data_IF_029892939061
#
_entry.id   IF_029892939061
#
_cell.length_a   1.000
_cell.length_b   1.000
_cell.length_c   1.000
_cell.angle_alpha   90.00
_cell.angle_beta   90.00
_cell.angle_gamma   90.00
#
_symmetry.space_group_name_H-M   'P 1'
#
loop_
_entity.id
_entity.type
_entity.pdbx_description
1 polymer ?
#
# COMPACT_ATOMS: atom_id res chain seq x y z
N UNK A 1 -30.85 -10.68 39.91
CA UNK A 1 -30.90 -10.65 38.25
C UNK A 1 -29.91 -9.66 37.26
N UNK A 2 -29.35 -8.79 38.15
CA UNK A 2 -28.59 -7.63 37.47
C UNK A 2 -26.44 -8.06 36.87
N UNK A 3 -26.40 -9.08 37.74
CA UNK A 3 -24.84 -9.76 37.44
C UNK A 3 -24.89 -10.97 36.46
N UNK A 4 -26.41 -11.39 35.86
CA UNK A 4 -26.40 -12.56 34.69
C UNK A 4 -26.12 -11.68 33.43
N UNK A 5 -26.83 -11.00 33.74
CA UNK A 5 -26.54 -9.57 32.45
C UNK A 5 -25.38 -8.85 31.82
N UNK A 6 -24.76 -8.43 33.11
CA UNK A 6 -23.56 -7.87 32.57
C UNK A 6 -22.35 -8.81 32.72
N UNK A 7 -22.42 -9.95 33.18
CA UNK A 7 -21.42 -11.43 32.36
C UNK A 7 -21.56 -11.63 30.72
N UNK A 8 -23.26 -11.59 30.34
CA UNK A 8 -23.51 -11.48 28.99
C UNK A 8 -23.14 -10.64 28.64
N UNK A 9 -23.37 -9.33 28.99
CA UNK A 9 -23.01 -8.47 27.97
C UNK A 9 -21.74 -8.20 27.68
N UNK A 10 -21.10 -8.23 28.77
CA UNK A 10 -19.27 -8.81 28.56
C UNK A 10 -18.95 -9.44 27.92
N UNK A 11 -19.33 -10.63 27.90
CA UNK A 11 -19.03 -11.99 26.78
C UNK A 11 -19.43 -11.82 25.69
N UNK A 12 -20.74 -10.97 24.99
CA UNK A 12 -20.81 -10.13 23.73
C UNK A 12 -20.38 -9.45 23.71
N UNK A 13 -19.75 -8.68 24.15
CA UNK A 13 -18.50 -7.73 23.58
C UNK A 13 -17.32 -8.31 23.36
N UNK A 14 -17.29 -9.19 24.30
CA UNK A 14 -16.10 -10.10 23.72
C UNK A 14 -15.54 -10.70 22.60
N UNK A 15 -16.96 -11.80 22.30
CA UNK A 15 -17.30 -12.75 21.52
C UNK A 15 -17.22 -11.52 20.12
N UNK A 16 -18.03 -10.10 20.39
CA UNK A 16 -18.05 -9.26 19.06
C UNK A 16 -16.51 -8.79 19.00
N UNK A 17 -15.46 -8.99 19.92
CA UNK A 17 -14.34 -8.39 19.62
C UNK A 17 -13.16 -9.13 19.30
N UNK A 18 -13.37 -10.36 19.42
CA UNK A 18 -13.20 -11.35 19.08
C UNK A 18 -13.54 -12.18 17.37
N UNK A 19 -14.76 -11.76 16.99
CA UNK A 19 -15.55 -11.67 15.46
C UNK A 19 -14.73 -10.51 14.95
N UNK A 20 -13.91 -9.83 15.49
CA UNK A 20 -13.40 -8.65 14.68
C UNK A 20 -11.75 -9.24 14.39
N UNK A 21 -11.03 -9.92 14.86
CA UNK A 21 -9.91 -10.17 14.77
C UNK A 21 -10.06 -11.36 14.14
N UNK A 22 -8.90 -10.91 12.77
CA UNK A 22 -8.93 -11.57 11.53
C UNK A 22 -8.45 -12.92 11.42
N UNK A 23 -7.80 -13.29 12.29
CA UNK A 23 -7.19 -14.61 12.68
C UNK A 23 -8.44 -15.61 12.82
N UNK A 24 -9.37 -15.08 13.56
CA UNK A 24 -10.67 -15.99 13.55
C UNK A 24 -11.61 -16.32 12.57
N UNK A 25 -11.37 -14.75 12.02
CA UNK A 25 -12.32 -14.59 10.53
C UNK A 25 -11.85 -15.64 9.58
N UNK A 26 -10.68 -15.53 9.43
CA UNK A 26 -9.67 -16.45 8.81
C UNK A 26 -10.26 -17.77 8.83
N UNK A 27 -9.47 -18.13 10.00
CA UNK A 27 -10.09 -19.47 10.17
C UNK A 27 -11.26 -20.36 9.89
N UNK A 28 -12.47 -19.42 10.43
CA UNK A 28 -13.94 -19.99 10.32
C UNK A 28 -14.03 -20.14 8.44
N UNK A 29 -13.49 -19.22 7.91
CA UNK A 29 -13.80 -19.03 6.66
C UNK A 29 -13.18 -20.27 6.17
N UNK A 30 -12.07 -20.42 6.27
CA UNK A 30 -11.10 -21.79 5.69
C UNK A 30 -11.71 -23.22 5.78
N UNK A 31 -12.42 -23.32 7.23
CA UNK A 31 -13.11 -24.46 8.04
C UNK A 31 -14.23 -24.50 7.16
N UNK A 32 -15.49 -23.50 6.87
CA UNK A 32 -15.97 -23.45 5.71
C UNK A 32 -16.00 -23.85 4.41
N UNK A 33 -15.16 -23.10 3.46
CA UNK A 33 -14.82 -23.42 2.20
C UNK A 33 -14.41 -25.13 2.51
N UNK A 34 -13.69 -25.64 3.14
CA UNK A 34 -13.21 -27.12 3.29
C UNK A 34 -14.53 -27.66 3.36
N UNK A 35 -15.03 -27.03 4.21
CA UNK A 35 -16.21 -28.50 4.21
C UNK A 35 -17.58 -28.17 3.45
N UNK A 36 -17.89 -27.70 2.43
CA UNK A 36 -18.38 -26.78 1.53
C UNK A 36 -17.73 -27.51 0.34
N UNK A 37 -16.25 -27.22 0.27
CA UNK A 37 -15.96 -27.93 -1.20
C UNK A 37 -15.83 -29.73 -0.84
N UNK A 38 -15.98 -30.40 0.27
CA UNK A 38 -16.42 -32.03 0.73
C UNK A 38 -17.84 -32.33 0.52
N UNK A 39 -18.50 -31.32 0.69
CA UNK A 39 -19.97 -31.78 0.37
C UNK A 39 -20.35 -31.55 -0.94
N UNK A 40 -19.83 -30.65 -1.67
CA UNK A 40 -19.79 -30.87 -2.92
C UNK A 40 -19.23 -32.01 -3.48
N UNK A 41 -18.02 -32.02 -4.04
CA UNK A 41 -16.96 -33.39 -4.15
C UNK A 41 -18.04 -34.73 -3.55
N UNK A 42 -18.78 -34.99 -2.41
CA UNK A 42 -19.41 -36.23 -2.27
C UNK A 42 -20.75 -35.90 -3.39
N UNK A 43 -21.05 -35.03 -3.66
CA UNK A 43 -22.58 -35.27 -4.88
C UNK A 43 -21.83 -35.47 -6.49
N UNK A 44 -20.65 -35.02 -6.41
CA UNK A 44 -20.36 -35.12 -7.80
C UNK A 44 -18.40 -36.37 -8.10
N UNK A 45 -18.37 -36.54 -7.02
CA UNK A 45 -16.84 -37.70 -7.39
C UNK A 45 -17.74 -39.17 -6.80
N UNK A 46 -17.55 -40.27 -7.56
CA UNK A 46 -17.55 -41.62 -7.26
C UNK A 46 -17.03 -42.47 -5.95
N UNK A 47 -15.46 -41.65 -5.31
CA UNK A 47 -15.26 -41.92 -4.45
C UNK A 47 -16.05 -41.74 -3.16
N UNK A 48 -16.05 -42.93 -2.31
CA UNK A 48 -16.20 -43.01 -0.87
C UNK A 48 -16.00 -41.40 0.24
N UNK A 49 -14.86 -41.33 -0.34
CA UNK A 49 -13.93 -40.14 0.64
C UNK A 49 -13.31 -39.75 -0.30
N UNK A 50 -14.09 -38.21 -0.30
CA UNK A 50 -12.92 -37.31 -1.60
C UNK A 50 -12.41 -36.22 -0.79
N UNK A 51 -11.53 -36.44 0.22
CA UNK A 51 -10.78 -35.98 1.12
C UNK A 51 -9.76 -34.59 0.34
N UNK A 52 -9.57 -34.80 -1.46
CA UNK A 52 -8.81 -33.66 -2.06
C UNK A 52 -9.07 -32.32 -2.32
N UNK A 53 -10.68 -32.83 -2.31
CA UNK A 53 -11.43 -31.30 -2.20
C UNK A 53 -11.38 -30.47 -1.77
N UNK A 54 -11.38 -30.85 -0.09
CA UNK A 54 -11.54 -30.06 1.02
C UNK A 54 -10.20 -29.48 1.57
N UNK A 55 -8.80 -30.44 1.10
CA UNK A 55 -7.64 -30.01 1.00
C UNK A 55 -7.36 -28.81 -0.19
N UNK A 56 -7.71 -29.06 -1.16
CA UNK A 56 -8.04 -28.35 -2.21
C UNK A 56 -8.24 -27.04 -1.67
N UNK A 57 -9.79 -26.87 -1.41
CA UNK A 57 -10.46 -25.22 -1.00
C UNK A 57 -9.58 -25.27 0.40
N UNK A 58 -8.69 -26.06 1.28
CA UNK A 58 -8.26 -24.98 2.36
C UNK A 58 -7.06 -24.15 2.19
N UNK A 59 -6.22 -24.74 1.41
CA UNK A 59 -5.19 -23.92 0.30
C UNK A 59 -5.35 -22.95 -0.03
N UNK A 60 -6.23 -23.51 -1.02
CA UNK A 60 -6.46 -21.84 -1.92
C UNK A 60 -7.42 -20.58 -1.04
N UNK A 61 -8.65 -20.92 0.04
CA UNK A 61 -8.94 -19.99 0.93
C UNK A 61 -8.30 -19.13 1.76
N UNK A 62 -6.66 -20.00 1.97
CA UNK A 62 -5.32 -19.52 2.86
C UNK A 62 -4.77 -18.09 2.29
N UNK A 63 -5.13 -18.01 1.34
CA UNK A 63 -4.05 -16.81 0.28
C UNK A 63 -4.97 -15.84 0.02
N UNK A 64 -4.54 -15.12 -0.37
CA UNK A 64 -5.26 -13.74 -0.98
C UNK A 64 -5.85 -14.02 -2.35
N UNK A 65 -6.64 -12.76 -2.52
CA UNK A 65 -7.03 -13.58 -3.90
C UNK A 65 -6.40 -13.70 -5.30
N UNK A 66 -5.28 -12.91 -5.71
CA UNK A 66 -4.52 -13.10 -6.88
C UNK A 66 -3.44 -14.48 -6.25
N UNK A 67 -3.23 -14.85 -5.21
CA UNK A 67 -2.20 -16.59 -5.01
C UNK A 67 -3.49 -17.12 -4.70
N UNK A 68 -4.89 -16.96 -4.25
CA UNK A 68 -5.62 -17.99 -4.80
C UNK A 68 -6.22 -18.59 -6.50
N UNK A 69 -6.36 -17.59 -6.82
CA UNK A 69 -6.03 -17.83 -8.44
C UNK A 69 -5.27 -19.01 -8.80
N UNK A 70 -3.86 -17.99 -8.50
CA UNK A 70 -2.23 -18.84 -9.56
C UNK A 70 -2.21 -19.71 -8.86
N UNK A 71 -2.48 -20.13 -7.51
CA UNK A 71 -1.78 -21.75 -6.58
C UNK A 71 -3.30 -21.80 -6.79
N UNK A 72 -4.06 -22.02 -7.10
CA UNK A 72 -5.21 -23.01 -7.47
C UNK A 72 -5.17 -23.53 -9.31
N UNK A 73 -4.23 -22.32 -9.67
CA UNK A 73 -4.62 -23.23 -11.35
C UNK A 73 -2.89 -23.85 -11.06
N UNK A 74 -1.70 -23.37 -10.36
CA UNK A 74 -0.49 -24.08 -9.93
C UNK A 74 -0.99 -25.60 -9.63
N UNK A 75 -2.23 -25.31 -8.67
CA UNK A 75 -2.48 -27.02 -8.21
C UNK A 75 -2.91 -27.54 -8.95
N UNK A 76 -3.88 -27.55 -9.79
CA UNK A 76 -4.77 -28.22 -10.88
C UNK A 76 -3.66 -28.77 -11.51
N UNK A 77 -3.03 -27.70 -12.47
CA UNK A 77 -1.66 -28.52 -13.00
C UNK A 77 -0.97 -29.39 -12.65
N UNK A 78 -0.32 -28.74 -11.24
CA UNK A 78 0.27 -30.20 -10.79
C UNK A 78 -0.24 -31.63 -10.56
N UNK A 79 -1.15 -31.25 -9.99
CA UNK A 79 -2.13 -32.82 -9.98
C UNK A 79 -2.45 -33.60 -11.50
N UNK A 80 -2.80 -32.65 -12.35
CA UNK A 80 -3.04 -32.99 -13.81
C UNK A 80 -1.53 -33.55 -14.29
N UNK A 81 -0.63 -33.02 -14.25
CA UNK A 81 0.97 -33.30 -14.64
C UNK A 81 1.22 -34.80 -14.17
N UNK A 82 1.05 -35.01 -12.46
CA UNK A 82 1.13 -36.15 -11.69
C UNK A 82 0.58 -37.03 -12.41
N UNK A 83 -0.71 -37.08 -12.34
CA UNK A 83 -1.65 -38.17 -13.11
C UNK A 83 -1.50 -38.32 -14.55
N UNK A 84 -0.94 -37.64 -15.10
CA UNK A 84 -0.57 -37.77 -16.91
C UNK A 84 0.58 -38.80 -16.56
N UNK A 85 1.24 -38.20 -16.02
CA UNK A 85 2.88 -38.94 -15.54
C UNK A 85 2.27 -40.89 -14.85
N UNK A 86 1.39 -40.66 -14.03
CA UNK A 86 1.28 -41.56 -13.64
C UNK A 86 0.67 -42.80 -14.72
N UNK A 87 -0.43 -42.30 -15.57
CA UNK A 87 -1.39 -42.83 -16.49
C UNK A 87 0.23 -43.60 -17.87
N UNK A 88 0.68 -42.49 -18.51
CA UNK A 88 1.80 -42.75 -19.26
C UNK A 88 2.80 -44.13 -18.73
N UNK A 89 3.15 -43.68 -17.33
CA UNK A 89 3.98 -44.84 -16.41
C UNK A 89 3.27 -46.40 -16.47
N UNK A 90 2.09 -46.41 -16.39
CA UNK A 90 1.47 -47.13 -15.85
C UNK A 90 1.21 -48.29 -17.23
N UNK A 91 0.82 -47.44 -18.24
CA UNK A 91 0.76 -48.37 -19.59
C UNK A 91 2.02 -48.78 -20.04
N UNK A 92 3.08 -48.57 -19.49
CA UNK A 92 4.12 -48.67 -19.92
C UNK A 92 5.20 -49.56 -19.03
N UNK A 93 4.70 -49.90 -17.82
CA UNK A 93 5.59 -50.43 -16.69
C UNK A 93 4.86 -51.18 -15.79
N UNK A 94 4.81 -52.66 -15.31
CA UNK A 94 3.97 -52.85 -14.24
C UNK A 94 4.24 -52.23 -12.98
N UNK A 95 3.04 -52.69 -11.70
CA UNK A 95 3.95 -52.07 -10.45
C UNK A 95 4.93 -53.13 -9.82
N UNK A 96 6.12 -52.39 -9.46
CA UNK A 96 7.18 -52.83 -8.76
C UNK A 96 7.87 -52.46 -7.62
N UNK A 97 8.70 -52.33 -7.23
CA UNK A 97 9.33 -51.69 -6.34
C UNK A 97 10.50 -50.62 -6.59
N UNK A 98 11.15 -50.85 -8.25
CA UNK A 98 11.68 -50.10 -8.99
C UNK A 98 11.17 -48.94 -9.77
N UNK A 99 9.77 -50.11 -10.26
CA UNK A 99 9.03 -48.58 -10.84
C UNK A 99 8.33 -47.43 -10.34
N UNK A 100 8.13 -47.57 -9.12
CA UNK A 100 8.00 -46.93 -8.08
C UNK A 100 8.92 -45.33 -7.91
N UNK A 101 10.07 -45.88 -7.44
CA UNK A 101 10.63 -45.10 -7.43
C UNK A 101 11.23 -44.30 -8.93
N UNK A 102 11.45 -45.17 -9.90
CA UNK A 102 11.62 -44.64 -11.13
C UNK A 102 10.19 -43.07 -11.47
N UNK A 103 9.40 -43.42 -11.36
CA UNK A 103 7.64 -42.53 -11.28
C UNK A 103 7.89 -41.66 -10.25
N UNK A 104 8.43 -41.61 -8.74
CA UNK A 104 8.62 -40.71 -8.36
C UNK A 104 10.00 -39.61 -8.25
N UNK A 105 10.75 -40.46 -8.94
CA UNK A 105 12.23 -39.32 -10.00
C UNK A 105 11.12 -38.57 -11.05
N UNK A 106 10.77 -39.26 -11.75
CA UNK A 106 9.96 -38.46 -13.25
C UNK A 106 9.02 -37.42 -13.05
N UNK A 107 8.30 -37.65 -11.84
CA UNK A 107 7.42 -36.79 -11.02
C UNK A 107 7.57 -35.65 -10.43
N UNK A 108 8.73 -35.83 -9.69
CA UNK A 108 9.91 -34.34 -9.03
C UNK A 108 10.50 -34.39 -10.35
N UNK A 109 10.87 -34.50 -11.25
CA UNK A 109 11.85 -33.90 -12.66
C UNK A 109 10.70 -33.11 -13.26
N UNK A 110 9.47 -33.56 -13.63
CA UNK A 110 8.23 -32.44 -14.47
C UNK A 110 7.78 -31.76 -13.90
N UNK A 111 7.35 -31.68 -12.11
CA UNK A 111 7.22 -30.81 -10.98
C UNK A 111 8.25 -29.39 -11.50
N UNK A 112 9.87 -29.82 -11.50
CA UNK A 112 10.66 -28.45 -11.50
C UNK A 112 10.82 -27.66 -13.17
N UNK A 113 10.14 -28.95 -14.01
CA UNK A 113 10.60 -28.17 -15.54
C UNK A 113 8.87 -27.56 -15.61
N UNK A 114 8.22 -27.73 -14.63
CA UNK A 114 6.43 -26.87 -14.83
C UNK A 114 6.72 -25.77 -14.47
N UNK A 115 7.77 -25.51 -13.37
CA UNK A 115 8.21 -23.98 -12.83
C UNK A 115 6.54 -24.22 -11.37
N UNK A 116 6.59 -25.36 -11.41
CA UNK A 116 5.82 -25.62 -9.71
C UNK A 116 6.48 -25.76 -8.77
N UNK A 117 7.20 -24.51 -8.13
CA UNK A 117 8.35 -24.63 -7.14
C UNK A 117 7.80 -25.24 -6.34
N UNK A 118 6.98 -24.37 -5.53
CA UNK A 118 6.31 -24.54 -4.50
C UNK A 118 5.33 -26.35 -4.02
N UNK A 119 4.85 -26.17 -5.26
CA UNK A 119 3.95 -28.00 -5.13
C UNK A 119 4.64 -29.30 -5.89
N UNK A 120 5.85 -28.84 -6.29
CA UNK A 120 6.43 -30.34 -6.50
C UNK A 120 6.46 -31.76 -5.62
N UNK A 121 6.26 -31.64 -4.56
CA UNK A 121 5.68 -32.70 -3.76
C UNK A 121 4.66 -33.60 -4.28
N UNK A 122 3.77 -32.54 -4.27
CA UNK A 122 1.82 -32.85 -4.57
C UNK A 122 2.01 -33.57 -6.06
N UNK A 123 2.86 -33.24 -6.88
CA UNK A 123 3.16 -33.90 -7.99
C UNK A 123 3.21 -35.35 -8.08
N UNK A 124 3.99 -36.00 -6.96
CA UNK A 124 4.73 -36.89 -6.66
C UNK A 124 3.73 -38.17 -6.00
N UNK A 125 3.13 -37.83 -5.10
CA UNK A 125 1.99 -38.03 -4.07
C UNK A 125 0.91 -38.16 -4.91
N UNK A 126 0.36 -37.27 -5.91
CA UNK A 126 -0.83 -37.66 -7.30
C UNK A 126 -0.36 -38.36 -8.02
N UNK A 127 0.85 -38.93 -8.45
CA UNK A 127 1.19 -39.66 -9.01
C UNK A 127 1.39 -40.98 -8.46
N UNK A 128 1.67 -40.95 -7.28
CA UNK A 128 1.99 -42.47 -6.05
C UNK A 128 0.13 -42.87 -6.01
N UNK A 129 -0.41 -42.02 -5.86
CA UNK A 129 -2.13 -42.25 -5.22
C UNK A 129 -2.80 -42.53 -6.41
N UNK A 130 -2.41 -42.83 -7.28
CA UNK A 130 -3.23 -42.82 -9.20
C UNK A 130 -2.39 -44.37 -8.93
N UNK A 131 -0.98 -44.52 -9.07
CA UNK A 131 -0.48 -46.14 -9.58
C UNK A 131 -0.93 -46.89 -8.13
N UNK A 132 -1.14 -46.78 -6.98
CA UNK A 132 -1.44 -47.49 -5.99
C UNK A 132 -2.96 -48.07 -6.10
N UNK A 133 -4.33 -47.61 -6.65
CA UNK A 133 -5.15 -48.26 -6.68
C UNK A 133 -5.73 -48.93 -7.91
N UNK A 134 -5.75 -50.06 -8.40
CA UNK A 134 -5.56 -50.63 -9.35
C UNK A 134 -6.77 -50.48 -10.56
N UNK A 135 -7.34 -49.37 -10.37
CA UNK A 135 -8.40 -48.93 -11.70
C UNK A 135 -8.14 -47.67 -11.58
N UNK A 136 -6.98 -47.64 -12.67
CA UNK A 136 -6.20 -46.13 -13.11
C UNK A 136 -7.30 -45.02 -14.28
N UNK A 137 -8.46 -45.64 -14.83
CA UNK A 137 -9.06 -45.08 -15.41
C UNK A 137 -9.93 -44.28 -14.47
N UNK A 138 -10.59 -44.28 -13.67
CA UNK A 138 -12.17 -44.12 -12.77
C UNK A 138 -10.80 -42.88 -11.47
N UNK A 139 -10.20 -43.90 -11.35
CA UNK A 139 -9.29 -43.32 -10.29
C UNK A 139 -8.47 -41.88 -10.66
N UNK A 140 -7.86 -41.61 -12.26
CA UNK A 140 -7.55 -40.41 -12.67
C UNK A 140 -8.36 -39.37 -12.56
N UNK A 141 -9.75 -39.67 -13.28
CA UNK A 141 -10.64 -38.81 -13.57
C UNK A 141 -11.65 -38.17 -12.27
N UNK A 142 -11.51 -39.22 -11.39
CA UNK A 142 -11.91 -39.02 -9.61
C UNK A 142 -11.24 -37.94 -8.94
N UNK A 143 -9.34 -37.82 -8.98
CA UNK A 143 -8.27 -37.18 -8.82
C UNK A 143 -8.31 -35.53 -9.55
N UNK A 144 -8.68 -35.69 -10.53
CA UNK A 144 -8.78 -34.45 -11.00
C UNK A 144 -10.02 -33.68 -10.98
N UNK A 145 -11.06 -34.25 -10.86
CA UNK A 145 -12.25 -33.79 -10.77
C UNK A 145 -12.42 -32.77 -9.45
N UNK A 146 -12.04 -33.81 -8.45
CA UNK A 146 -11.71 -33.67 -6.71
C UNK A 146 -10.91 -31.99 -6.56
N UNK A 147 -9.58 -32.00 -7.23
CA UNK A 147 -8.94 -31.03 -7.18
C UNK A 147 -9.75 -29.64 -7.97
N UNK A 148 -10.18 -30.18 -9.33
CA UNK A 148 -11.09 -28.66 -9.87
C UNK A 148 -11.87 -28.31 -8.91
N UNK A 149 -12.72 -29.23 -8.59
CA UNK A 149 -14.32 -29.02 -7.79
C UNK A 149 -13.30 -28.10 -6.08
N UNK A 150 -12.40 -28.49 -6.07
CA UNK A 150 -11.81 -27.76 -4.30
C UNK A 150 -11.21 -26.63 -4.98
N UNK A 151 -10.44 -26.14 -6.16
CA UNK A 151 -10.52 -25.02 -6.39
C UNK A 151 -11.15 -23.99 -6.91
N UNK A 152 -12.07 -24.41 -7.52
CA UNK A 152 -13.85 -23.57 -7.77
C UNK A 152 -14.36 -23.12 -6.67
N UNK A 153 -14.39 -24.02 -5.83
CA UNK A 153 -15.64 -24.05 -4.97
C UNK A 153 -14.42 -23.34 -3.15
N UNK A 154 -13.22 -23.55 -3.44
CA UNK A 154 -12.23 -22.36 -2.82
C UNK A 154 -12.10 -21.27 -3.15
N UNK A 155 -12.10 -20.78 -4.62
CA UNK A 155 -12.21 -20.06 -5.35
C UNK A 155 -13.25 -18.97 -5.48
N UNK A 156 -14.70 -19.49 -5.11
CA UNK A 156 -15.43 -18.97 -5.26
C UNK A 156 -15.78 -18.62 -3.76
N UNK A 157 -15.18 -19.23 -2.60
CA UNK A 157 -15.91 -19.00 -1.36
C UNK A 157 -14.68 -17.49 -1.02
N UNK A 158 -13.79 -17.47 -1.76
CA UNK A 158 -12.79 -16.25 -1.84
C UNK A 158 -13.66 -14.99 -2.53
N UNK A 159 -14.01 -15.34 -3.48
CA UNK A 159 -15.17 -14.41 -4.46
C UNK A 159 -16.22 -13.98 -3.03
N UNK A 160 -17.22 -14.70 -2.64
CA UNK A 160 -18.23 -14.35 -2.55
C UNK A 160 -17.84 -13.53 -0.55
N UNK A 161 -16.44 -14.28 -0.17
CA UNK A 161 -16.49 -14.05 1.10
C UNK A 161 -14.73 -13.30 1.20
N UNK A 162 -14.95 -12.35 0.60
CA UNK A 162 -13.78 -11.38 0.20
C UNK A 162 -12.77 -11.11 1.56
N UNK A 163 -11.25 -11.44 1.95
CA UNK A 163 -10.58 -11.18 2.60
C UNK A 163 -11.20 -9.80 3.59
N UNK A 164 -11.10 -9.49 4.75
CA UNK A 164 -10.74 -8.08 5.20
C UNK A 164 -10.40 -7.04 5.08
N UNK A 165 -10.43 -5.67 4.05
CA UNK A 165 -9.40 -5.19 3.15
C UNK A 165 -9.22 -4.17 4.13
N UNK A 166 -7.37 -4.39 4.19
CA UNK A 166 -6.77 -4.17 5.34
C UNK A 166 -6.17 -2.26 5.24
N UNK A 167 -6.91 -1.73 4.44
CA UNK A 167 -6.66 0.03 4.11
C UNK A 167 -6.73 0.92 5.14
N UNK A 168 -7.63 0.66 6.36
CA UNK A 168 -7.52 1.09 7.39
C UNK A 168 -6.90 1.18 8.46
N UNK A 169 -6.03 -0.51 8.53
CA UNK A 169 -4.37 -0.59 9.10
C UNK A 169 -3.33 0.17 8.51
N UNK A 170 -3.38 0.14 6.99
CA UNK A 170 -2.39 1.21 6.24
C UNK A 170 -2.25 2.41 6.50
N UNK A 171 -3.38 2.97 6.33
CA UNK A 171 -4.07 4.36 6.92
C UNK A 171 -3.76 4.86 8.71
N UNK A 172 -3.63 3.77 9.19
CA UNK A 172 -3.14 3.96 10.71
C UNK A 172 -2.17 4.33 10.93
N UNK A 173 -1.15 3.54 10.09
CA UNK A 173 0.05 3.15 10.35
C UNK A 173 0.57 4.70 9.90
N UNK A 174 0.37 5.69 8.55
CA UNK A 174 0.57 6.52 8.20
C UNK A 174 0.81 7.35 8.86
N UNK A 175 -0.57 7.75 9.07
CA UNK A 175 -1.09 8.38 10.66
C UNK A 175 -0.05 8.39 11.51
N UNK A 176 0.23 7.11 12.47
CA UNK A 176 0.80 6.87 13.45
C UNK A 176 2.72 7.58 13.20
N UNK A 177 2.98 7.25 11.94
CA UNK A 177 4.65 7.82 11.59
C UNK A 177 4.45 9.36 11.61
N UNK A 178 2.91 10.19 11.04
CA UNK A 178 3.18 11.36 10.79
C UNK A 178 2.93 12.04 12.16
N UNK A 179 2.33 11.56 13.27
CA UNK A 179 2.35 11.87 14.44
C UNK A 179 3.77 11.87 15.26
N UNK A 180 4.62 10.41 14.74
CA UNK A 180 5.92 10.52 15.38
C UNK A 180 7.00 11.69 14.34
N UNK A 181 6.40 11.97 13.35
CA UNK A 181 7.74 12.88 12.87
C UNK A 181 7.31 14.35 13.77
N UNK A 182 5.66 14.31 14.17
CA UNK A 182 5.53 15.78 14.58
C UNK A 182 6.10 15.65 15.75
N UNK A 183 6.11 14.66 16.60
CA UNK A 183 6.53 14.57 18.03
C UNK A 183 8.04 14.89 17.98
N UNK A 184 8.44 14.48 17.13
CA UNK A 184 10.13 14.69 17.35
C UNK A 184 10.10 16.54 16.68
N UNK A 185 9.26 16.82 15.67
CA UNK A 185 9.68 18.54 15.32
C UNK A 185 9.59 19.19 16.59
N UNK A 186 8.38 18.49 17.61
CA UNK A 186 8.16 19.51 18.79
C UNK A 186 9.45 19.56 19.49
N UNK A 187 9.97 18.42 20.05
CA UNK A 187 11.01 18.48 20.97
C UNK A 187 11.92 19.21 20.51
N UNK A 188 12.59 19.03 18.84
CA UNK A 188 13.79 20.01 18.25
C UNK A 188 13.32 21.67 18.08
N UNK A 189 11.84 21.86 18.48
CA UNK A 189 11.77 23.04 18.63
C UNK A 189 11.72 23.48 19.91
N UNK A 190 11.07 22.83 21.03
CA UNK A 190 11.41 23.21 22.08
C UNK A 190 12.94 23.47 22.47
N UNK A 191 13.99 22.50 22.13
CA UNK A 191 15.24 22.94 22.17
C UNK A 191 15.47 24.24 21.64
N UNK A 192 15.17 24.69 20.53
CA UNK A 192 15.79 25.76 19.58
C UNK A 192 16.34 27.33 20.88
N UNK A 193 15.64 27.60 21.31
CA UNK A 193 15.63 28.84 22.38
C UNK A 193 16.53 28.56 23.09
N UNK A 194 16.87 27.22 23.74
CA UNK A 194 17.83 26.23 24.44
C UNK A 194 19.01 26.26 24.63
N UNK A 195 19.66 25.97 25.39
CA UNK A 195 21.08 25.63 25.45
C UNK A 195 21.67 24.31 25.33
N UNK A 196 20.64 23.24 24.80
CA UNK A 196 20.92 21.36 24.73
C UNK A 196 22.38 21.18 24.45
N UNK A 197 22.67 20.39 25.28
CA UNK A 197 23.65 19.38 25.28
C UNK A 197 24.01 18.76 24.29
N UNK A 198 25.03 18.80 23.50
CA UNK A 198 25.39 18.06 22.80
C UNK A 198 25.05 16.75 22.44
N UNK A 199 24.99 15.65 23.24
CA UNK A 199 24.59 14.38 23.35
C UNK A 199 23.06 14.62 23.52
N UNK A 200 22.36 15.49 23.99
CA UNK A 200 20.76 15.24 24.16
C UNK A 200 20.75 15.61 21.97
N UNK A 201 21.03 16.60 21.65
CA UNK A 201 20.53 16.96 20.05
C UNK A 201 21.50 15.51 19.27
N UNK A 202 22.00 15.06 19.90
CA UNK A 202 22.72 13.45 18.85
C UNK A 202 22.03 12.67 19.21
N UNK A 203 21.15 12.83 20.64
CA UNK A 203 20.10 11.47 20.52
C UNK A 203 18.73 11.78 19.71
N UNK A 204 18.33 13.63 19.48
CA UNK A 204 17.16 13.66 18.64
C UNK A 204 17.90 13.42 17.25
N UNK A 205 19.16 13.13 16.33
CA UNK A 205 19.05 12.93 15.00
C UNK A 205 19.22 11.01 15.30
N UNK A 206 19.62 10.65 16.66
CA UNK A 206 19.42 9.22 16.32
C UNK A 206 17.76 8.78 16.45
N UNK A 207 16.94 9.76 17.13
CA UNK A 207 15.60 9.51 16.95
C UNK A 207 15.39 9.67 15.45
N UNK A 208 15.32 10.65 15.06
CA UNK A 208 15.09 10.86 13.11
C UNK A 208 15.39 9.53 12.62
N UNK A 209 16.40 9.25 13.13
CA UNK A 209 17.10 7.74 12.33
C UNK A 209 16.32 6.46 12.09
N UNK A 210 15.60 6.29 13.86
CA UNK A 210 14.65 5.42 13.98
C UNK A 210 13.75 5.33 12.85
N UNK A 211 13.10 6.60 12.66
CA UNK A 211 11.75 6.84 12.08
C UNK A 211 12.04 6.30 10.48
N UNK A 212 13.12 6.62 9.72
CA UNK A 212 14.05 6.23 8.71
C UNK A 212 13.69 4.58 8.70
N UNK A 213 13.77 3.91 9.81
CA UNK A 213 13.20 2.33 9.67
C UNK A 213 11.80 2.21 9.76
N UNK A 214 11.16 2.85 10.42
CA UNK A 214 9.35 2.81 10.84
C UNK A 214 9.32 2.83 9.44
N UNK A 215 9.52 3.47 7.95
CA UNK A 215 9.09 3.73 7.04
C UNK A 215 8.96 2.53 6.30
N UNK A 216 9.69 1.45 6.57
CA UNK A 216 9.94 0.00 6.05
C UNK A 216 8.56 -1.12 6.61
N UNK A 217 8.30 -0.86 8.03
CA UNK A 217 7.36 -1.45 8.59
C UNK A 217 6.09 -0.64 7.70
N UNK A 218 6.05 0.90 7.69
CA UNK A 218 4.70 0.75 6.71
C UNK A 218 4.44 0.83 5.72
N UNK A 219 5.77 0.79 4.77
CA UNK A 219 5.54 0.11 2.92
C UNK A 219 5.50 -1.29 3.05
N UNK A 220 5.98 -1.97 4.08
CA UNK A 220 5.64 -3.81 4.35
C UNK A 220 4.01 -3.91 4.41
N UNK A 221 3.49 -3.18 5.52
CA UNK A 221 1.68 -2.69 5.83
C UNK A 221 1.16 -2.20 4.40
N UNK A 222 1.69 -1.64 3.38
CA UNK A 222 1.11 -0.90 2.61
C UNK A 222 1.04 -1.66 1.02
N UNK A 223 2.14 -2.31 0.91
CA UNK A 223 2.22 -3.32 0.17
C UNK A 223 1.31 -4.38 0.20
N UNK A 224 0.94 -4.82 1.77
CA UNK A 224 0.06 -5.96 1.75
C UNK A 224 -1.16 -5.82 1.46
N UNK A 225 -1.67 -4.54 1.97
CA UNK A 225 -2.96 -3.46 1.68
C UNK A 225 -2.95 -3.66 0.25
N UNK A 226 -2.13 -3.40 -0.74
CA UNK A 226 -2.01 -3.12 -2.45
C UNK A 226 -2.27 -4.66 -2.71
N UNK A 227 -1.82 -5.41 -2.17
CA UNK A 227 -2.17 -7.27 -3.08
C UNK A 227 -3.46 -7.16 -2.58
N UNK A 228 -4.53 -6.81 -1.65
CA UNK A 228 -5.57 -7.30 -1.05
C UNK A 228 -6.32 -6.52 -1.87
N UNK A 229 -6.04 -5.03 -2.52
CA UNK A 229 -6.37 -4.31 -2.85
C UNK A 229 -7.03 -4.70 -5.26
N UNK A 230 -5.98 -5.39 -5.29
CA UNK A 230 -5.63 -6.05 -7.10
C UNK A 230 -6.45 -6.53 -7.29
N UNK A 231 -7.44 -7.06 -6.65
CA UNK A 231 -8.44 -8.49 -7.54
C UNK A 231 -9.70 -8.39 -6.62
N UNK A 232 -10.00 -6.86 -5.32
CA UNK A 232 -10.94 -7.21 -4.95
C UNK A 232 -12.60 -6.36 -6.42
N UNK A 233 -13.49 -7.27 -6.78
CA UNK A 233 -14.17 -6.78 -7.58
C UNK A 233 -15.11 -5.46 -7.26
N UNK A 234 -15.47 -5.56 -5.86
CA UNK A 234 -16.06 -4.73 -5.31
C UNK A 234 -15.44 -3.32 -5.20
N UNK A 235 -13.73 -2.93 -5.28
CA UNK A 235 -13.51 -1.57 -4.84
C UNK A 235 -12.79 -1.26 -6.29
N UNK A 236 -13.59 -0.72 -6.67
CA UNK A 236 -13.12 0.15 -7.98
C UNK A 236 -12.70 1.11 -7.75
N UNK A 237 -12.79 1.86 -6.47
CA UNK A 237 -12.16 2.50 -5.61
C UNK A 237 -10.91 2.75 -5.35
N UNK A 238 -10.58 1.49 -5.17
CA UNK A 238 -8.74 1.09 -4.21
C UNK A 238 -7.80 1.41 -4.95
N UNK A 239 -7.85 1.35 -6.41
CA UNK A 239 -7.11 1.91 -7.38
C UNK A 239 -6.81 3.51 -7.04
N UNK A 240 -7.37 4.53 -6.73
CA UNK A 240 -7.18 5.91 -6.54
C UNK A 240 -6.91 5.88 -5.09
N UNK A 241 -7.42 5.31 -4.16
CA UNK A 241 -6.45 5.05 -2.87
C UNK A 241 -5.38 4.56 -2.41
N UNK A 242 -5.49 3.44 -3.48
CA UNK A 242 -3.92 2.81 -3.14
C UNK A 242 -2.24 3.94 -4.14
N UNK A 243 -3.38 4.95 -5.06
CA UNK A 243 -2.38 5.68 -5.82
C UNK A 243 -1.62 6.80 -4.62
N UNK A 244 -3.05 7.33 -4.14
CA UNK A 244 -2.92 8.03 -2.96
C UNK A 244 -2.08 7.99 -1.78
N UNK A 245 -2.17 6.59 -0.87
CA UNK A 245 -2.08 6.19 0.12
C UNK A 245 -0.52 6.55 -0.09
N UNK A 246 0.59 5.59 -1.18
CA UNK A 246 1.80 4.86 -1.56
C UNK A 246 2.27 6.88 -1.98
N UNK A 247 1.65 7.29 -2.97
CA UNK A 247 2.48 8.77 -3.28
C UNK A 247 2.12 9.61 -1.37
N UNK A 248 1.16 9.51 -0.86
CA UNK A 248 1.29 9.96 0.56
C UNK A 248 2.53 9.41 1.56
N UNK A 249 2.75 8.16 1.46
CA UNK A 249 4.07 7.33 2.26
C UNK A 249 5.63 8.10 1.39
N UNK A 250 5.24 8.34 -0.06
CA UNK A 250 6.20 9.06 -0.51
C UNK A 250 6.61 10.15 0.15
N UNK A 251 5.82 10.99 -0.16
CA UNK A 251 5.68 12.17 0.69
C UNK A 251 6.32 12.18 2.31
N UNK A 252 5.81 11.39 3.18
CA UNK A 252 6.38 11.63 4.50
C UNK A 252 7.96 10.85 4.62
N UNK A 253 8.19 9.65 3.57
CA UNK A 253 9.62 9.15 3.76
C UNK A 253 10.51 10.42 3.73
N UNK A 254 9.83 11.17 2.65
CA UNK A 254 11.12 12.76 2.20
C UNK A 254 10.91 13.62 3.35
N UNK A 255 9.94 13.86 3.85
CA UNK A 255 9.94 14.71 5.10
C UNK A 255 10.59 14.39 6.33
N UNK A 256 10.75 12.74 6.62
CA UNK A 256 11.42 12.16 7.76
C UNK A 256 13.07 11.80 7.07
N UNK A 257 13.23 12.14 5.93
CA UNK A 257 15.01 12.07 5.76
C UNK A 257 15.45 13.74 5.91
N UNK A 258 14.20 14.92 5.57
CA UNK A 258 14.32 16.75 5.74
C UNK A 258 14.77 16.24 7.26
N UNK A 259 13.81 16.31 8.12
CA UNK A 259 13.56 16.34 9.31
C UNK A 259 15.35 15.35 10.07
N UNK A 260 15.75 14.67 9.67
CA UNK A 260 16.60 13.87 9.55
C UNK A 260 18.34 14.64 9.46
N UNK A 261 17.90 15.50 8.41
CA UNK A 261 18.77 16.42 8.00
C UNK A 261 18.91 18.06 9.03
N UNK A 262 17.82 18.59 9.31
CA UNK A 262 17.42 19.49 10.36
C UNK A 262 17.83 19.13 11.53
N UNK A 263 17.80 17.98 12.55
CA UNK A 263 18.21 17.25 13.64
C UNK A 263 19.86 16.74 13.15
N UNK A 264 20.88 16.68 12.21
CA UNK A 264 21.74 16.94 12.11
C UNK A 264 22.50 18.61 12.04
N UNK A 265 21.65 19.02 11.17
CA UNK A 265 22.00 20.37 10.95
C UNK A 265 22.22 21.37 12.62
N UNK A 266 21.29 20.98 13.46
CA UNK A 266 21.24 21.31 14.75
C UNK A 266 22.17 20.86 15.53
N UNK A 267 22.34 19.60 15.60
CA UNK A 267 23.34 18.50 16.09
C UNK A 267 24.84 19.64 15.89
N UNK A 268 25.03 19.74 14.63
CA UNK A 268 26.24 20.70 14.28
C UNK A 268 26.36 21.91 14.82
N UNK A 269 24.97 22.32 14.72
CA UNK A 269 25.23 23.86 15.48
C UNK A 269 25.32 23.88 16.69
N UNK A 270 24.97 22.91 17.63
CA UNK A 270 24.99 22.33 19.21
C UNK A 270 26.34 22.80 19.56
N UNK A 271 27.77 21.96 18.04
CA UNK A 271 28.86 21.45 18.73
C UNK A 271 29.56 22.96 18.93
N UNK A 272 29.29 23.54 17.17
CA UNK A 272 29.94 25.12 17.26
C UNK A 272 29.53 26.18 18.18
N UNK A 273 28.36 26.12 18.63
CA UNK A 273 28.52 26.89 19.69
C UNK A 273 28.33 26.89 21.14
N UNK A 274 28.15 25.59 21.68
CA UNK A 274 28.47 25.20 22.79
C UNK A 274 29.78 26.19 23.57
N UNK A 275 29.26 26.83 25.21
CA UNK A 275 28.28 26.75 25.64
C UNK A 275 27.00 27.70 25.42
N UNK A 276 27.10 28.52 24.19
CA UNK A 276 25.91 29.64 23.68
C UNK A 276 24.83 28.79 23.38
N UNK A 277 23.74 29.52 23.60
CA UNK A 277 22.47 28.91 23.03
C UNK A 277 22.16 28.60 21.54
N UNK A 278 21.68 27.67 20.90
CA UNK A 278 21.17 27.66 19.63
C UNK A 278 21.22 28.63 18.79
N UNK A 279 19.78 29.38 19.20
CA UNK A 279 19.44 30.47 18.75
C UNK A 279 19.62 31.23 19.64
N UNK A 280 19.51 33.02 19.60
CA UNK A 280 18.91 34.33 20.11
C UNK A 280 17.46 33.73 20.58
N UNK A 281 17.35 33.99 21.58
CA UNK A 281 15.80 34.06 22.00
C UNK A 281 14.21 34.28 21.12
N UNK A 282 14.61 35.49 20.08
CA UNK A 282 13.46 35.78 19.54
C UNK A 282 13.94 34.60 18.65
N UNK A 283 14.62 34.80 17.94
CA UNK A 283 14.34 33.25 17.00
C UNK A 283 14.22 31.74 17.23
N UNK A 284 15.00 31.58 18.53
CA UNK A 284 14.51 30.35 19.01
C UNK A 284 13.03 30.21 19.02
N UNK A 285 12.17 31.18 19.83
CA UNK A 285 10.76 30.98 19.65
C UNK A 285 9.90 30.98 18.83
N UNK A 286 10.57 31.45 17.76
CA UNK A 286 9.82 31.65 16.13
C UNK A 286 9.90 30.24 15.65
N UNK A 287 11.24 29.86 15.98
CA UNK A 287 11.47 28.61 15.17
C UNK A 287 10.68 27.36 16.40
N UNK A 288 10.33 27.10 17.57
CA UNK A 288 9.86 26.18 17.89
C UNK A 288 7.94 26.71 17.56
N UNK A 289 7.73 27.35 17.01
CA UNK A 289 6.48 27.76 17.07
C UNK A 289 6.48 27.19 15.21
N UNK A 290 7.48 27.70 14.26
CA UNK A 290 7.55 27.58 12.82
C UNK A 290 7.46 25.78 12.72
N UNK A 291 8.33 24.86 13.81
CA UNK A 291 8.54 23.44 13.58
C UNK A 291 7.16 22.81 14.16
N UNK A 292 6.39 23.85 15.27
CA UNK A 292 4.96 22.96 15.41
C UNK A 292 4.34 23.24 14.45
N UNK A 293 3.73 24.67 13.64
CA UNK A 293 3.03 24.32 12.55
C UNK A 293 3.48 23.26 11.02
N UNK A 294 4.54 23.18 11.17
CA UNK A 294 4.97 22.07 10.25
C UNK A 294 5.03 21.00 10.68
N UNK A 295 5.09 20.72 12.03
CA UNK A 295 4.17 19.39 12.86
C UNK A 295 2.99 18.68 12.21
N UNK A 296 2.22 20.30 12.62
CA UNK A 296 0.57 20.25 12.51
C UNK A 296 0.16 19.88 11.07
N UNK A 297 0.84 20.40 9.91
CA UNK A 297 0.90 20.21 8.74
C UNK A 297 1.36 18.94 8.41
N UNK A 298 2.27 17.86 8.91
CA UNK A 298 2.52 17.08 8.66
C UNK A 298 1.34 16.01 8.91
N UNK A 299 1.19 16.22 10.09
CA UNK A 299 -0.08 15.44 10.42
C UNK A 299 -1.60 15.39 9.25
N UNK A 300 -2.01 16.53 9.21
CA UNK A 300 -3.32 17.58 8.59
C UNK A 300 -3.06 16.43 6.94
N UNK A 301 -1.63 16.42 6.52
CA UNK A 301 -1.35 15.76 5.45
C UNK A 301 -2.10 14.12 5.24
N UNK A 302 -0.92 13.54 6.08
CA UNK A 302 -1.38 12.37 6.60
C UNK A 302 -2.88 11.78 6.44
N UNK A 303 -3.82 12.92 7.25
CA UNK A 303 -5.08 12.91 7.34
C UNK A 303 -5.90 13.19 5.86
N UNK A 304 -5.21 13.89 4.96
CA UNK A 304 -5.63 13.84 3.68
C UNK A 304 -5.51 12.87 3.12
N UNK A 305 -4.59 12.61 2.95
CA UNK A 305 -4.05 11.44 1.95
C UNK A 305 -4.75 9.77 2.69
N UNK A 306 -5.08 9.53 3.91
CA UNK A 306 -5.71 8.29 4.35
C UNK A 306 -7.25 8.86 4.31
N UNK A 307 -7.75 9.68 4.50
CA UNK A 307 -9.38 9.77 4.18
C UNK A 307 -9.88 9.28 3.37
N UNK A 308 -10.61 8.52 3.73
CA UNK A 308 -12.02 7.62 2.46
C UNK A 308 -13.00 8.80 2.41
N UNK A 309 -13.00 9.13 1.02
CA UNK A 309 -14.14 9.67 0.51
C UNK A 309 -14.32 10.91 0.32
N UNK A 310 -14.66 11.72 -0.70
CA UNK A 310 -15.23 13.16 -1.19
C UNK A 310 -15.32 14.56 -0.24
N UNK A 311 -16.16 14.27 1.02
CA UNK A 311 -16.54 15.19 1.53
C UNK A 311 -15.49 15.49 2.74
N UNK A 312 -14.98 14.78 3.34
CA UNK A 312 -13.72 14.49 4.14
C UNK A 312 -12.36 15.68 3.87
N UNK A 313 -12.17 14.99 2.67
CA UNK A 313 -11.13 15.33 1.72
C UNK A 313 -11.35 16.98 1.39
N UNK A 314 -11.88 17.43 1.19
CA UNK A 314 -12.02 18.55 1.28
C UNK A 314 -11.88 19.80 2.17
N UNK A 315 -12.43 19.47 3.46
CA UNK A 315 -12.51 19.64 4.55
C UNK A 315 -10.99 19.92 5.13
N UNK A 316 -10.23 18.57 4.68
CA UNK A 316 -8.93 18.41 4.91
C UNK A 316 -7.78 19.10 4.17
N UNK A 317 -8.08 19.28 3.00
CA UNK A 317 -7.20 20.14 2.06
C UNK A 317 -7.06 21.48 2.49
N UNK A 318 -8.44 21.75 2.49
CA UNK A 318 -8.50 23.40 3.48
C UNK A 318 -7.91 23.75 4.97
N UNK A 319 -7.72 22.92 5.53
CA UNK A 319 -7.33 22.53 6.56
C UNK A 319 -5.26 22.60 6.80
N UNK A 320 -5.31 21.72 5.18
CA UNK A 320 -3.73 21.82 5.31
C UNK A 320 -3.24 22.92 4.54
N UNK A 321 -3.88 23.42 3.52
CA UNK A 321 -3.38 24.77 3.12
C UNK A 321 -3.48 25.71 3.88
N UNK A 322 -4.59 26.04 4.89
CA UNK A 322 -4.25 26.78 6.08
C UNK A 322 -2.99 26.68 6.93
N UNK A 323 -2.97 25.55 7.16
CA UNK A 323 -1.53 25.40 8.01
C UNK A 323 -0.65 25.67 7.29
N UNK A 324 -0.16 24.89 6.16
CA UNK A 324 0.54 25.62 5.22
C UNK A 324 1.11 26.97 5.15
N UNK A 325 -0.11 27.67 4.71
CA UNK A 325 0.17 29.30 4.68
C UNK A 325 0.84 30.12 6.39
N UNK A 326 -0.07 29.41 7.25
CA UNK A 326 0.61 29.63 8.89
C UNK A 326 1.97 29.48 8.77
N UNK A 327 2.35 27.99 8.68
CA UNK A 327 3.74 27.89 8.33
C UNK A 327 4.51 28.77 7.72
N UNK A 328 4.23 28.97 6.29
CA UNK A 328 5.04 29.67 5.64
C UNK A 328 5.26 31.14 5.80
N UNK A 329 4.24 31.66 6.71
CA UNK A 329 4.54 33.13 7.04
C UNK A 329 5.21 33.01 8.37
N UNK A 330 5.25 32.55 9.03
CA UNK A 330 6.42 32.26 10.20
C UNK A 330 7.68 31.60 9.75
N UNK A 331 7.27 30.89 9.21
CA UNK A 331 9.44 30.67 7.84
C UNK A 331 9.85 31.80 7.65
N UNK A 332 8.96 32.66 6.91
CA UNK A 332 9.28 33.85 6.71
C UNK A 332 9.42 35.13 7.66
N UNK A 333 9.63 35.29 8.74
CA UNK A 333 9.55 35.98 9.67
C UNK A 333 10.90 35.30 10.04
N UNK A 334 10.94 33.85 10.57
CA UNK A 334 12.11 33.31 10.94
C UNK A 334 13.34 33.86 9.95
N UNK A 335 12.90 33.35 8.72
CA UNK A 335 14.52 34.01 7.86
C UNK A 335 14.59 35.57 7.76
N UNK A 336 13.97 36.64 8.49
CA UNK A 336 14.14 37.96 8.25
C UNK A 336 14.63 37.95 10.16
N UNK A 337 14.79 37.53 10.63
CA UNK A 337 15.66 37.18 12.26
C UNK A 337 16.82 36.89 12.10
N UNK A 338 17.30 35.25 11.18
CA UNK A 338 18.19 34.79 10.92
C UNK A 338 18.95 36.15 10.05
N UNK A 339 18.48 36.83 8.89
CA UNK A 339 19.21 37.77 8.33
C UNK A 339 19.39 39.01 8.96
N UNK A 340 18.85 39.35 10.01
CA UNK A 340 19.18 40.35 10.68
C UNK A 340 20.55 39.68 11.25
N UNK A 341 20.30 39.14 11.99
CA UNK A 341 21.53 38.29 13.09
C UNK A 341 22.52 37.73 12.02
N UNK A 342 22.57 37.12 10.80
CA UNK A 342 23.96 37.09 10.19
C UNK A 342 24.29 38.53 9.82
N UNK A 343 23.73 39.32 9.57
CA UNK A 343 24.55 40.67 9.45
C UNK A 343 25.12 41.14 10.65
N UNK A 344 24.78 40.99 11.86
CA UNK A 344 25.65 40.84 12.91
C UNK A 344 26.73 40.14 13.27
N UNK A 345 26.80 38.74 13.33
CA UNK A 345 27.50 37.98 13.35
C UNK A 345 27.27 36.68 11.98
N UNK A 346 28.37 37.10 11.20
CA UNK A 346 28.29 36.13 10.11
C UNK A 346 29.02 34.68 10.22
N UNK A 347 29.55 34.24 11.80
CA UNK A 347 29.83 32.90 11.95
C UNK A 347 28.32 32.16 11.93
N UNK A 348 28.69 30.98 11.21
CA UNK A 348 27.82 29.86 11.05
C UNK A 348 26.60 29.95 10.04
N UNK A 349 26.39 30.81 9.37
CA UNK A 349 25.89 31.48 8.56
C UNK A 349 25.10 30.45 7.63
N UNK A 350 25.90 29.51 7.20
CA UNK A 350 25.62 28.19 6.61
C UNK A 350 24.11 27.19 7.10
N UNK A 351 24.61 27.18 8.47
CA UNK A 351 24.15 26.54 9.28
C UNK A 351 22.70 27.06 9.57
N UNK A 352 22.63 28.45 9.70
CA UNK A 352 21.04 28.92 9.66
C UNK A 352 20.35 29.05 8.11
N UNK A 353 21.57 29.08 7.31
CA UNK A 353 20.67 28.88 6.26
C UNK A 353 20.29 27.67 5.90
N UNK A 354 20.89 25.89 6.03
CA UNK A 354 20.69 25.14 6.24
C UNK A 354 19.00 25.11 7.14
N UNK A 355 19.00 24.94 7.89
CA UNK A 355 17.83 25.19 8.70
C UNK A 355 16.05 25.76 7.81
N UNK A 356 16.67 27.10 7.66
CA UNK A 356 15.44 27.07 6.51
C UNK A 356 15.48 26.42 5.45
N UNK A 357 16.42 26.37 4.94
CA UNK A 357 16.47 25.33 3.82
C UNK A 357 15.57 24.15 3.95
N UNK A 358 15.83 23.18 5.07
CA UNK A 358 15.34 22.49 5.40
C UNK A 358 13.68 22.30 5.63
N UNK A 359 13.29 23.50 6.19
CA UNK A 359 11.90 23.77 6.51
C UNK A 359 11.31 23.86 5.52
N UNK A 360 12.28 24.90 4.43
CA UNK A 360 11.33 24.88 2.84
C UNK A 360 11.13 23.70 2.28
N UNK A 361 11.77 23.13 2.49
CA UNK A 361 11.92 21.09 1.39
C UNK A 361 10.56 20.77 2.05
N UNK A 362 10.55 20.54 3.49
CA UNK A 362 9.17 19.98 3.89
C UNK A 362 8.27 20.89 3.73
N UNK A 363 8.14 22.26 3.66
CA UNK A 363 6.59 22.97 3.37
C UNK A 363 6.62 22.77 1.89
N UNK A 364 7.55 22.34 0.81
CA UNK A 364 7.82 22.31 -0.25
C UNK A 364 6.98 21.12 -1.16
N UNK A 365 7.34 19.94 0.13
CA UNK A 365 7.00 18.67 -0.17
C UNK A 365 5.34 18.18 0.26
N UNK A 366 4.90 18.76 1.33
CA UNK A 366 3.23 18.97 1.99
C UNK A 366 2.64 19.77 0.92
N UNK A 367 3.02 20.46 -0.12
CA UNK A 367 2.53 21.47 -0.72
C UNK A 367 1.68 20.64 -2.11
N UNK A 368 1.24 19.71 -1.90
CA UNK A 368 0.38 19.41 -3.18
C UNK A 368 0.05 20.11 -4.22
N UNK A 369 -0.51 21.51 -4.31
CA UNK A 369 -1.07 22.34 -5.16
C UNK A 369 -0.15 22.80 -5.97
N UNK A 370 1.45 23.22 -5.25
CA UNK A 370 2.60 23.75 -6.08
C UNK A 370 2.53 22.61 -6.94
N UNK A 371 2.84 21.39 -6.52
CA UNK A 371 3.28 20.56 -7.50
C UNK A 371 2.06 19.78 -8.41
N UNK A 372 1.53 20.09 -8.37
CA UNK A 372 0.24 20.12 -9.23
C UNK A 372 0.29 21.00 -10.31
N UNK A 373 0.60 22.45 -9.84
CA UNK A 373 0.72 23.83 -10.68
C UNK A 373 1.93 23.83 -11.27
N UNK A 374 3.28 23.21 -11.09
CA UNK A 374 4.38 23.35 -11.67
C UNK A 374 4.42 22.06 -12.99
N UNK A 375 3.55 20.93 -12.66
CA UNK A 375 4.04 20.05 -13.59
C UNK A 375 3.02 20.81 -14.67
N UNK A 376 1.62 21.54 -14.70
CA UNK A 376 1.18 21.96 -15.49
C UNK A 376 1.91 23.12 -15.92
N UNK A 377 2.44 23.92 -15.77
CA UNK A 377 3.54 24.93 -15.76
C UNK A 377 4.27 24.97 -17.00
N UNK A 378 5.30 23.32 -16.71
CA UNK A 378 6.32 22.71 -17.78
C UNK A 378 5.69 21.74 -18.56
N UNK A 379 4.45 21.55 -18.68
CA UNK A 379 4.03 20.98 -19.39
C UNK A 379 3.73 22.04 -21.06
N UNK A 380 3.24 23.13 -19.78
CA UNK A 380 2.35 24.28 -21.08
C UNK A 380 3.87 25.02 -21.72
N UNK A 381 5.20 24.65 -20.54
CA UNK A 381 6.27 25.52 -21.07
C UNK A 381 6.38 24.48 -22.58
N UNK A 382 6.32 23.63 -22.41
CA UNK A 382 6.98 21.79 -22.87
C UNK A 382 6.32 22.23 -24.41
N UNK A 383 4.94 22.09 -24.42
CA UNK A 383 4.23 22.64 -25.32
C UNK A 383 4.54 23.67 -26.25
N UNK A 384 4.64 25.16 -25.73
CA UNK A 384 4.66 26.30 -26.42
C UNK A 384 6.45 26.08 -27.06
N UNK A 385 7.37 25.59 -26.35
CA UNK A 385 8.64 25.46 -26.88
C UNK A 385 8.48 24.11 -27.88
N UNK A 386 7.97 23.37 -28.74
CA UNK A 386 7.58 22.71 -29.25
C UNK A 386 6.06 23.35 -30.58
N UNK A 387 5.74 24.26 -29.92
CA UNK A 387 4.83 25.15 -31.26
C UNK A 387 5.86 26.22 -31.54
N UNK A 388 6.73 26.92 -30.52
CA UNK A 388 7.82 27.71 -31.29
C UNK A 388 8.93 26.76 -32.53
N UNK A 389 8.97 25.52 -31.93
CA UNK A 389 10.27 24.75 -32.89
C UNK A 389 9.55 24.78 -34.27
N UNK A 390 7.76 24.45 -34.34
CA UNK A 390 7.33 24.01 -35.47
C UNK A 390 6.41 25.22 -35.51
N UNK A 391 6.18 26.03 -36.30
CA UNK A 391 5.11 27.28 -36.94
C UNK A 391 4.08 26.81 -37.76
N UNK A 392 4.98 25.64 -38.54
CA UNK A 392 3.99 25.19 -39.68
C UNK A 392 3.30 24.37 -39.00
N UNK A 393 3.01 23.63 -38.10
CA UNK A 393 1.97 22.98 -38.10
C UNK A 393 0.72 23.76 -37.46
N UNK A 394 1.08 24.76 -36.36
CA UNK A 394 -0.25 25.71 -36.88
C UNK A 394 -0.50 25.90 -37.83
N UNK A 395 -0.26 26.65 -38.60
CA UNK A 395 -0.56 26.70 -39.95
C UNK A 395 -1.38 25.67 -40.47
N UNK A 396 -0.90 24.23 -40.71
CA UNK A 396 -1.53 22.92 -41.13
C UNK A 396 -2.62 22.95 -40.77
N UNK A 397 -3.02 22.73 -39.47
CA UNK A 397 -3.96 22.67 -38.39
C UNK A 397 -5.21 23.62 -39.03
N UNK A 398 -4.75 25.15 -38.87
CA UNK A 398 -5.74 26.07 -39.60
C UNK A 398 -6.19 25.78 -40.47
N UNK A 399 -5.36 25.29 -41.89
CA UNK A 399 -5.21 24.99 -43.04
C UNK A 399 -6.57 23.88 -43.09
N UNK A 400 -6.54 23.06 -42.44
CA UNK A 400 -6.98 22.57 -42.05
C UNK A 400 -8.87 21.94 -41.71
N UNK A 401 -8.26 23.02 -40.78
CA UNK A 401 -9.80 23.66 -40.26
C UNK A 401 -10.59 24.57 -40.98
N UNK A 402 -10.12 25.31 -42.43
CA UNK A 402 -10.82 25.71 -43.04
C UNK A 402 -11.57 24.81 -44.12
N UNK A 403 -11.08 23.61 -44.25
CA UNK A 403 -11.19 22.41 -45.06
C UNK A 403 -12.46 21.24 -44.82
N UNK A 404 -12.94 21.70 -43.72
CA UNK A 404 -14.42 20.79 -42.81
C UNK A 404 -15.56 21.99 -42.85
N UNK A 405 -16.52 22.24 -44.02
CA UNK A 405 -17.39 22.95 -43.61
C UNK A 405 -18.63 22.15 -43.70
N UNK A 406 -18.52 21.24 -42.53
CA UNK A 406 -19.88 20.83 -42.67
C UNK A 406 -20.20 20.08 -41.37
N UNK A 407 -21.19 20.95 -40.61
CA UNK A 407 -22.26 20.81 -39.71
C UNK A 407 -22.36 22.19 -39.37
N UNK A 408 -23.02 23.39 -39.92
CA UNK A 408 -23.79 24.35 -39.32
C UNK A 408 -25.07 24.79 -40.47
N UNK A 409 -26.35 24.14 -40.54
CA UNK A 409 -27.25 24.91 -40.42
C UNK A 409 -28.34 24.19 -40.81
N UNK A 410 -29.15 24.13 -39.75
CA UNK A 410 -30.81 24.19 -40.01
C UNK A 410 -31.03 23.88 -38.08
N UNK A 411 -31.87 24.84 -37.63
CA UNK A 411 -33.16 25.82 -37.70
C UNK A 411 -32.98 26.44 -36.81
N UNK A 412 -32.78 27.70 -36.95
CA UNK A 412 -33.69 28.62 -36.36
C UNK A 412 -34.18 29.85 -37.12
N UNK A 413 -35.20 30.81 -36.96
CA UNK A 413 -36.12 31.16 -35.78
C UNK A 413 -37.79 31.28 -35.82
N UNK A 414 -38.18 31.45 -34.85
CA UNK A 414 -39.53 32.25 -34.72
C UNK A 414 -40.21 31.61 -33.42
N UNK A 415 -40.30 33.30 -32.55
CA UNK A 415 -41.85 33.22 -31.46
C UNK A 415 -41.63 34.02 -30.54
N UNK A 416 -41.50 34.81 -30.92
CA UNK A 416 -41.73 35.87 -29.41
C UNK A 416 -43.09 35.39 -28.93
N UNK A 417 -43.81 35.96 -27.39
CA UNK A 417 -45.24 35.51 -27.13
C UNK A 417 -44.89 35.85 -25.42
N UNK A 418 -45.41 36.93 -25.06
CA UNK A 418 -45.30 37.54 -23.24
C UNK A 418 -46.37 36.15 -22.62
N UNK A 419 -46.30 36.18 -21.46
CA UNK A 419 -47.08 35.93 -20.52
C UNK A 419 -46.49 36.01 -18.44
#
# INVERSE_FOLDING_TARGET
>A
MRDVREVWDASAARVSKWRREPVVVQTLRSAAAATLAYVVALHFSPEAAPLTAPLTALLVVQVTLYSTITTGVRRVNSVVAGVVVAIGFSALVGLTWWSLGLLILASLAVGHLVRVSEFVPEVAISAMLVLGVSSVGDTAWSRILETVIGAVVGLSCNLLLPPPVWVGAAGESIEDLARRVRQLLLRIGEEASGRPPVALAAARLHEARRLDHDIVEVDAALRQAEDSLRFNPRVREGLLHRVVLRTGLDTLEICTVVLRVLARTLTDLAKERAPEPLFEPSIGENLEELLSEVGDAVVSFAVLVTSDVSDNAESAEARLASELTTATATRDKVAQLLLEEIRRDARQWQLHGAVLTEVNRMLDELDMEHRSRRLLEELDRHTREKLERRPWLYRLRRRLRRFNPRRRNRSAPAGRGAG
#
